data_IF_637646086753
#
_entry.id   IF_637646086753
#
_cell.length_a   1.000
_cell.length_b   1.000
_cell.length_c   1.000
_cell.angle_alpha   90.00
_cell.angle_beta   90.00
_cell.angle_gamma   90.00
#
_symmetry.space_group_name_H-M   'P 1'
#
loop_
_entity.id
_entity.type
_entity.pdbx_description
1 polymer ?
#
# COMPACT_ATOMS: atom_id res chain seq x y z
N UNK A 1 -14.38 -15.93 -8.59
CA UNK A 1 -14.16 -16.66 -9.96
C UNK A 1 -14.89 -15.26 -11.14
N UNK A 2 -15.70 -14.65 -10.67
CA UNK A 2 -16.14 -14.07 -11.77
C UNK A 2 -15.41 -12.10 -12.24
N UNK A 3 -14.86 -12.07 -11.09
CA UNK A 3 -14.03 -10.58 -11.25
C UNK A 3 -13.33 -11.09 -12.03
N UNK A 4 -12.16 -12.84 -12.14
CA UNK A 4 -11.32 -12.80 -12.68
C UNK A 4 -11.55 -12.67 -14.47
N UNK A 5 -12.69 -13.60 -14.21
CA UNK A 5 -13.05 -13.80 -15.80
C UNK A 5 -13.75 -12.13 -16.40
N UNK A 6 -14.15 -11.61 -15.63
CA UNK A 6 -13.90 -9.69 -16.29
C UNK A 6 -12.84 -9.77 -16.69
N UNK A 7 -11.94 -9.50 -16.04
CA UNK A 7 -10.54 -9.19 -15.77
C UNK A 7 -10.24 -9.66 -17.09
N UNK A 8 -9.93 -10.93 -17.61
CA UNK A 8 -9.31 -11.47 -18.45
C UNK A 8 -10.31 -11.29 -19.59
N UNK A 9 -11.40 -11.16 -19.78
CA UNK A 9 -12.46 -10.59 -21.20
C UNK A 9 -12.06 -9.12 -21.17
N UNK A 10 -11.33 -8.47 -20.36
CA UNK A 10 -11.47 -6.80 -20.40
C UNK A 10 -9.57 -6.25 -20.44
N UNK A 11 -9.01 -7.66 -20.38
CA UNK A 11 -7.31 -7.39 -20.11
C UNK A 11 -7.20 -6.31 -19.12
N UNK A 12 -7.79 -5.96 -17.76
CA UNK A 12 -7.84 -5.19 -16.79
C UNK A 12 -6.88 -5.58 -15.42
N UNK A 13 -6.64 -4.98 -14.68
CA UNK A 13 -6.19 -5.01 -13.53
C UNK A 13 -7.32 -5.24 -12.22
N UNK A 14 -6.98 -6.36 -11.07
CA UNK A 14 -8.09 -6.40 -9.81
C UNK A 14 -7.53 -5.58 -8.62
N UNK A 15 -8.54 -4.51 -8.29
CA UNK A 15 -8.44 -4.50 -7.08
C UNK A 15 -9.36 -4.48 -6.38
N UNK A 16 -9.43 -4.84 -5.36
CA UNK A 16 -10.73 -5.57 -4.40
C UNK A 16 -10.30 -5.18 -2.61
N UNK A 17 -11.20 -4.59 -2.20
CA UNK A 17 -11.41 -4.09 -1.01
C UNK A 17 -12.09 -5.77 -0.07
N UNK A 18 -10.61 -6.39 0.83
CA UNK A 18 -10.89 -8.16 1.41
C UNK A 18 -10.38 -8.39 2.56
N UNK A 19 -11.22 -9.18 3.29
CA UNK A 19 -10.58 -9.29 4.71
C UNK A 19 -10.67 -7.97 5.70
N UNK A 20 -11.18 -7.16 5.19
CA UNK A 20 -11.56 -5.91 6.01
C UNK A 20 -12.09 -6.04 7.34
N UNK A 21 -11.94 -7.13 8.28
CA UNK A 21 -12.48 -7.67 9.34
C UNK A 21 -11.10 -8.44 10.55
N UNK A 22 -11.83 -8.48 12.28
CA UNK A 22 -11.10 -8.94 12.63
C UNK A 22 -11.37 -10.11 12.44
N UNK A 23 -12.32 -10.81 11.69
CA UNK A 23 -12.23 -12.47 12.09
C UNK A 23 -11.38 -12.97 11.30
N UNK A 24 -10.60 -14.08 11.96
CA UNK A 24 -9.72 -14.81 12.25
C UNK A 24 -10.12 -15.92 10.96
N UNK A 25 -11.42 -15.98 10.38
CA UNK A 25 -12.06 -17.06 9.72
C UNK A 25 -12.45 -16.66 8.24
N UNK A 26 -11.77 -14.80 8.37
CA UNK A 26 -12.04 -14.46 6.62
C UNK A 26 -10.77 -14.51 6.27
N UNK A 27 -10.98 -15.35 4.85
CA UNK A 27 -9.77 -15.56 4.20
C UNK A 27 -9.41 -15.61 2.91
N UNK A 28 -10.14 -14.36 2.19
CA UNK A 28 -10.28 -14.18 0.86
C UNK A 28 -9.36 -13.48 0.15
N UNK A 29 -7.94 -13.57 0.98
CA UNK A 29 -6.67 -12.54 0.31
C UNK A 29 -5.91 -14.33 0.17
N UNK A 30 -6.53 -15.39 0.70
CA UNK A 30 -5.60 -16.97 0.48
C UNK A 30 -6.27 -17.19 -0.60
N UNK A 31 -7.60 -17.31 -0.92
CA UNK A 31 -8.63 -17.56 -2.10
C UNK A 31 -8.04 -16.63 -3.10
N UNK A 32 -7.70 -15.65 -3.07
CA UNK A 32 -7.20 -14.08 -3.81
C UNK A 32 -6.16 -15.02 -4.85
N UNK A 33 -5.64 -15.19 -3.31
CA UNK A 33 -3.75 -15.90 -3.80
C UNK A 33 -3.78 -17.21 -4.90
N UNK A 34 -4.88 -18.02 -4.57
CA UNK A 34 -5.16 -19.45 -5.64
C UNK A 34 -5.40 -18.60 -6.55
N UNK A 35 -6.57 -18.24 -6.58
CA UNK A 35 -7.09 -17.44 -8.09
C UNK A 35 -6.53 -16.71 -8.97
N UNK A 36 -5.46 -16.18 -8.79
CA UNK A 36 -4.19 -14.94 -9.04
C UNK A 36 -3.57 -16.27 -9.87
N UNK A 37 -3.00 -17.51 -9.35
CA UNK A 37 -2.02 -18.58 -10.39
C UNK A 37 -2.74 -19.22 -10.54
N UNK A 38 -4.00 -19.64 -10.41
CA UNK A 38 -4.91 -20.35 -11.74
C UNK A 38 -5.31 -19.54 -13.12
N UNK A 39 -5.84 -18.59 -12.69
CA UNK A 39 -5.76 -17.47 -13.96
C UNK A 39 -4.86 -17.13 -14.60
N UNK A 40 -3.49 -17.18 -13.95
CA UNK A 40 -1.89 -16.48 -14.67
C UNK A 40 -2.38 -14.92 -14.37
N UNK A 41 -2.87 -14.35 -13.48
CA UNK A 41 -3.04 -13.12 -13.13
C UNK A 41 -1.89 -12.41 -12.39
N UNK A 42 -0.31 -13.35 -12.01
CA UNK A 42 0.27 -12.93 -11.43
C UNK A 42 0.75 -11.16 -11.84
N UNK A 43 1.13 -10.44 -10.21
CA UNK A 43 1.78 -8.83 -10.84
C UNK A 43 0.40 -8.00 -10.78
N UNK A 44 -0.49 -8.48 -11.22
CA UNK A 44 -2.27 -7.75 -11.87
C UNK A 44 -3.15 -7.70 -10.97
N UNK A 45 -2.82 -8.24 -9.45
CA UNK A 45 -4.21 -8.12 -8.43
C UNK A 45 -3.59 -7.65 -7.55
N UNK A 46 -4.58 -6.85 -6.73
CA UNK A 46 -4.07 -5.77 -5.18
C UNK A 46 -5.34 -6.38 -4.47
N UNK A 47 -4.88 -6.86 -3.35
CA UNK A 47 -5.74 -7.03 -2.32
C UNK A 47 -5.53 -5.85 -1.17
N UNK A 48 -6.67 -5.25 -0.91
CA UNK A 48 -6.65 -3.68 -0.12
C UNK A 48 -7.25 -4.27 1.17
N UNK A 49 -7.18 -3.57 2.00
CA UNK A 49 -6.35 -3.75 3.72
C UNK A 49 -6.32 -5.20 4.20
N UNK A 50 -6.76 -6.29 3.76
CA UNK A 50 -6.09 -7.96 3.89
C UNK A 50 -5.92 -7.81 5.82
N UNK A 51 -6.74 -7.39 6.70
CA UNK A 51 -6.33 -7.10 8.28
C UNK A 51 -6.89 -8.40 9.02
N UNK A 52 -7.48 -9.06 8.89
CA UNK A 52 -8.36 -10.05 9.23
C UNK A 52 -6.79 -11.51 9.21
N UNK A 53 -5.86 -11.41 8.45
CA UNK A 53 -4.22 -12.05 8.52
C UNK A 53 -3.74 -11.81 9.48
N UNK A 54 -3.56 -10.73 10.36
CA UNK A 54 -3.30 -10.19 11.76
C UNK A 54 -3.68 -10.96 13.13
N UNK A 55 -5.00 -11.65 12.87
CA UNK A 55 -5.58 -12.23 13.72
C UNK A 55 -5.33 -13.52 13.53
N UNK A 56 -5.33 -14.07 12.90
CA UNK A 56 -4.80 -15.41 12.72
C UNK A 56 -3.69 -16.33 13.31
N UNK A 57 -3.79 -17.37 13.42
CA UNK A 57 -2.64 -18.01 13.51
C UNK A 57 -1.28 -18.27 13.02
N UNK A 58 -0.29 -17.90 13.04
CA UNK A 58 1.08 -17.53 12.89
C UNK A 58 1.34 -18.74 11.62
N UNK A 59 1.45 -19.94 11.67
CA UNK A 59 1.50 -20.76 10.84
C UNK A 59 0.49 -20.75 9.50
N UNK A 60 -0.80 -19.95 9.88
CA UNK A 60 -1.79 -19.97 8.72
C UNK A 60 -1.46 -18.87 8.14
N UNK A 61 -1.12 -17.45 8.75
CA UNK A 61 -0.73 -16.54 8.14
C UNK A 61 0.64 -16.26 7.74
N UNK A 62 1.70 -17.32 7.67
CA UNK A 62 3.03 -17.52 6.96
C UNK A 62 2.66 -18.22 5.05
N UNK A 63 1.82 -19.46 5.84
CA UNK A 63 1.42 -20.19 4.57
C UNK A 63 0.98 -19.06 3.56
N UNK A 64 -0.37 -18.23 4.14
CA UNK A 64 -1.20 -17.15 2.98
C UNK A 64 0.26 -16.27 2.88
N UNK A 65 1.04 -15.62 3.22
CA UNK A 65 2.03 -14.92 2.69
C UNK A 65 3.15 -15.73 1.81
N UNK A 66 3.54 -16.80 2.29
CA UNK A 66 4.02 -17.39 0.73
C UNK A 66 3.22 -17.14 -0.41
N UNK A 67 1.94 -17.45 -0.38
CA UNK A 67 1.17 -17.86 -1.71
C UNK A 67 0.93 -16.78 -2.14
N UNK A 68 0.92 -15.13 -1.48
CA UNK A 68 0.82 -14.05 -1.94
C UNK A 68 2.24 -13.79 -2.87
N UNK A 69 3.26 -14.33 -2.41
CA UNK A 69 4.50 -14.03 -2.58
C UNK A 69 4.70 -15.09 -4.15
N UNK A 70 4.26 -16.13 -4.12
CA UNK A 70 3.82 -16.90 -4.99
C UNK A 70 3.37 -16.55 -6.11
N UNK A 71 1.91 -15.77 -5.87
CA UNK A 71 1.00 -15.68 -6.92
C UNK A 71 1.34 -13.99 -7.32
N UNK A 72 2.43 -13.50 -6.43
CA UNK A 72 3.00 -11.66 -6.84
C UNK A 72 1.53 -10.73 -6.69
N UNK A 73 0.94 -11.22 -5.62
CA UNK A 73 -0.06 -10.45 -5.04
C UNK A 73 0.20 -9.03 -4.31
N UNK A 74 -0.24 -8.05 -4.87
CA UNK A 74 0.41 -7.08 -4.34
C UNK A 74 -1.07 -6.93 -2.94
N UNK A 75 -0.25 -5.98 -1.89
CA UNK A 75 -1.31 -5.53 -0.68
C UNK A 75 -1.02 -4.34 -0.46
N UNK A 76 -2.48 -3.81 -0.30
CA UNK A 76 -2.95 -2.39 0.06
C UNK A 76 -2.95 -2.31 1.67
N UNK A 77 -1.93 -1.83 2.38
CA UNK A 77 -2.29 -1.55 3.87
C UNK A 77 -2.56 -0.44 3.76
N UNK A 78 -4.14 0.17 4.25
CA UNK A 78 -4.46 1.58 3.95
C UNK A 78 -4.62 1.82 5.68
N UNK A 79 -3.24 2.45 5.82
CA UNK A 79 -2.55 2.38 7.64
C UNK A 79 -3.68 3.73 8.23
N UNK A 80 -4.03 4.34 7.79
CA UNK A 80 -4.35 5.82 8.29
C UNK A 80 -5.80 5.72 8.78
N UNK A 81 -6.38 4.64 7.40
CA UNK A 81 -7.93 4.69 7.78
C UNK A 81 -8.26 3.47 8.58
N UNK A 82 -7.88 2.45 8.73
CA UNK A 82 -7.91 1.45 9.73
C UNK A 82 -7.03 1.76 10.85
N UNK A 83 -6.60 2.49 11.77
CA UNK A 83 -6.08 3.18 13.14
C UNK A 83 -7.55 3.60 13.18
N UNK A 84 -8.51 4.15 12.64
CA UNK A 84 -9.41 5.58 13.24
C UNK A 84 -11.01 4.92 12.75
N UNK A 85 -11.30 4.42 11.63
CA UNK A 85 -12.24 3.87 11.40
C UNK A 85 -13.33 2.91 11.77
N UNK A 86 -14.58 3.38 12.60
CA UNK A 86 -15.10 2.71 13.02
C UNK A 86 -14.91 2.89 14.79
N UNK A 87 -16.14 3.10 15.58
CA UNK A 87 -16.30 2.53 17.10
C UNK A 87 -16.00 1.10 17.90
N UNK A 88 -14.24 0.50 17.95
CA UNK A 88 -14.28 -0.27 18.54
C UNK A 88 -14.64 -0.64 20.14
N UNK A 89 -14.69 -1.29 20.74
CA UNK A 89 -15.10 -1.64 22.41
C UNK A 89 -13.70 -1.97 22.68
N UNK A 90 -13.73 -1.34 23.97
CA UNK A 90 -12.18 -1.59 24.66
C UNK A 90 -12.04 -3.26 25.03
N UNK A 91 -10.87 -3.91 24.88
CA UNK A 91 -9.74 -3.67 24.58
C UNK A 91 -9.69 -3.25 22.95
N UNK A 92 -9.42 -2.23 22.51
CA UNK A 92 -9.31 -1.70 20.87
C UNK A 92 -8.50 -2.86 20.14
N UNK A 93 -9.09 -3.67 19.24
CA UNK A 93 -8.38 -4.43 18.44
C UNK A 93 -8.00 -4.31 16.98
N UNK A 94 -8.34 -3.26 16.56
CA UNK A 94 -8.47 -2.82 15.42
C UNK A 94 -6.85 -2.47 14.99
N UNK A 95 -6.66 -3.60 13.89
CA UNK A 95 -5.00 -3.24 13.62
C UNK A 95 -5.16 -3.54 12.21
N UNK A 96 -3.87 -3.13 11.59
CA UNK A 96 -3.22 -2.88 10.20
C UNK A 96 -2.78 -4.29 9.91
N UNK A 97 -2.77 -4.63 8.39
CA UNK A 97 -1.95 -5.68 7.83
C UNK A 97 -0.73 -6.40 8.69
N UNK A 98 0.05 -7.04 8.18
CA UNK A 98 1.14 -7.97 8.61
C UNK A 98 2.12 -6.74 7.93
N UNK A 99 2.51 -5.67 7.71
CA UNK A 99 2.83 -5.13 7.06
C UNK A 99 4.74 -5.02 6.72
N UNK A 100 5.38 -5.39 8.08
CA UNK A 100 7.12 -5.90 8.09
C UNK A 100 7.18 -7.20 7.34
N UNK A 101 6.27 -8.19 7.97
CA UNK A 101 6.78 -9.91 7.79
C UNK A 101 6.29 -9.85 6.26
N UNK A 102 5.03 -9.51 5.58
CA UNK A 102 4.91 -9.29 4.14
C UNK A 102 6.50 -8.77 3.41
N UNK A 103 6.58 -7.45 3.77
CA UNK A 103 7.67 -7.06 3.45
C UNK A 103 9.17 -7.66 3.45
N UNK A 104 9.30 -8.14 4.14
CA UNK A 104 10.34 -9.42 4.67
C UNK A 104 10.03 -9.96 3.89
N UNK A 105 9.35 -10.99 3.52
CA UNK A 105 8.88 -11.75 2.70
C UNK A 105 9.32 -11.53 0.65
N UNK A 106 9.40 -10.50 0.47
CA UNK A 106 9.30 -10.15 -0.15
C UNK A 106 7.88 -9.55 -1.23
N UNK A 107 6.83 -9.64 -0.53
CA UNK A 107 5.87 -9.26 -1.18
C UNK A 107 5.53 -7.56 -1.25
N UNK A 108 4.87 -7.27 -2.74
CA UNK A 108 4.48 -5.90 -2.85
C UNK A 108 3.71 -5.39 -1.92
N UNK A 109 3.99 -4.92 -1.17
CA UNK A 109 3.02 -3.96 -0.05
C UNK A 109 3.40 -2.77 -0.36
N UNK A 110 2.20 -2.15 -0.87
CA UNK A 110 2.02 -0.62 -0.94
C UNK A 110 1.27 0.02 0.03
N UNK A 111 1.30 1.08 0.75
CA UNK A 111 0.43 2.21 1.81
C UNK A 111 -0.44 3.46 0.93
N UNK A 112 -1.37 3.53 1.26
CA UNK A 112 -2.45 4.28 0.49
C UNK A 112 -3.79 5.42 2.21
N UNK A 113 -3.93 5.99 1.76
CA UNK A 113 -4.94 6.76 2.61
C UNK A 113 -6.59 5.68 2.74
N UNK A 114 -6.78 5.40 1.83
CA UNK A 114 -8.05 4.70 1.67
C UNK A 114 -9.30 6.49 1.51
N UNK A 115 -9.52 6.34 2.37
CA UNK A 115 -10.38 7.91 2.49
C UNK A 115 -10.00 9.37 2.97
N UNK A 116 -10.40 10.56 2.18
CA UNK A 116 -10.08 11.90 2.19
C UNK A 116 -11.36 12.63 2.74
N UNK A 117 -10.95 12.97 4.28
CA UNK A 117 -11.66 14.07 4.66
C UNK A 117 -13.41 14.20 4.21
N UNK A 118 -13.87 12.33 4.90
CA UNK A 118 -15.56 12.16 4.78
C UNK A 118 -15.96 11.50 6.32
N UNK A 119 -17.00 10.95 5.95
CA UNK A 119 -17.68 10.67 7.65
C UNK A 119 -17.08 9.04 7.65
N UNK A 120 -16.09 8.44 7.00
CA UNK A 120 -15.21 7.82 7.46
C UNK A 120 -13.78 7.97 8.27
N UNK A 121 -13.30 9.34 7.61
CA UNK A 121 -11.98 9.36 8.32
C UNK A 121 -11.54 10.69 7.90
N UNK A 122 -11.71 11.77 8.89
CA UNK A 122 -11.91 13.22 9.39
C UNK A 122 -10.67 13.80 8.59
N UNK A 123 -9.48 13.22 8.92
CA UNK A 123 -8.42 13.72 9.52
C UNK A 123 -7.34 13.44 8.18
N UNK A 124 -7.83 13.00 6.98
CA UNK A 124 -7.44 12.69 5.64
C UNK A 124 -6.95 13.92 4.99
N UNK A 125 -5.61 13.88 4.46
CA UNK A 125 -5.28 14.81 3.94
C UNK A 125 -4.93 14.77 2.01
N UNK A 126 -4.73 13.88 1.84
CA UNK A 126 -4.46 12.86 0.71
C UNK A 126 -3.08 12.69 0.09
N UNK A 127 -2.05 13.42 1.37
CA UNK A 127 -0.98 13.56 1.62
C UNK A 127 0.36 12.04 1.35
N UNK A 128 0.51 11.46 0.61
CA UNK A 128 1.79 10.56 0.99
C UNK A 128 2.81 10.56 2.19
N UNK A 129 3.05 11.82 2.48
CA UNK A 129 3.72 11.92 3.64
C UNK A 129 3.21 11.71 4.83
N UNK A 130 1.50 11.98 4.83
CA UNK A 130 0.82 11.83 6.13
C UNK A 130 0.18 9.94 6.12
N UNK A 131 -0.13 10.14 4.97
CA UNK A 131 -0.07 8.38 5.68
C UNK A 131 0.43 7.06 5.72
N UNK A 132 1.99 7.83 4.97
CA UNK A 132 3.34 7.09 5.23
C UNK A 132 3.69 7.31 6.63
N UNK A 133 3.55 8.91 7.24
CA UNK A 133 4.18 8.72 8.70
C UNK A 133 3.25 7.67 9.65
N UNK A 134 2.32 7.60 9.31
CA UNK A 134 1.36 6.91 10.19
C UNK A 134 1.76 5.14 9.72
N UNK A 135 2.02 5.05 8.43
CA UNK A 135 2.09 3.67 8.35
C UNK A 135 3.96 3.62 8.93
N UNK A 136 4.83 4.43 8.82
CA UNK A 136 5.35 4.05 10.14
C UNK A 136 5.39 3.80 11.28
N UNK A 137 4.54 4.24 11.88
CA UNK A 137 3.88 3.84 13.36
C UNK A 137 3.34 2.60 13.51
N UNK A 138 2.44 2.12 12.26
CA UNK A 138 1.74 1.13 12.30
C UNK A 138 2.43 -0.20 12.33
N UNK A 139 3.66 -0.19 11.24
CA UNK A 139 4.72 -1.03 10.90
C UNK A 139 5.45 -1.39 11.69
N UNK A 140 5.87 -0.10 12.86
CA UNK A 140 6.75 0.16 13.83
C UNK A 140 8.16 0.20 12.65
N UNK A 141 8.43 1.14 12.04
CA UNK A 141 9.54 1.27 11.47
C UNK A 141 10.06 2.52 11.69
N UNK A 142 11.20 2.00 12.92
CA UNK A 142 12.11 3.28 13.75
C UNK A 142 13.63 3.58 13.53
N UNK A 143 13.77 3.36 11.96
CA UNK A 143 15.18 3.44 11.44
C UNK A 143 15.31 4.63 10.16
N UNK A 144 15.98 4.78 9.73
CA UNK A 144 16.40 5.08 8.49
C UNK A 144 16.33 4.51 7.26
N UNK A 145 16.72 3.33 7.36
CA UNK A 145 16.46 2.17 6.68
C UNK A 145 15.00 1.77 6.32
N UNK A 146 13.97 1.55 7.33
CA UNK A 146 12.70 1.62 7.12
C UNK A 146 11.81 2.21 6.99
N UNK A 147 12.30 3.91 7.09
CA UNK A 147 11.65 4.89 6.32
C UNK A 147 11.63 4.94 4.67
N UNK A 148 13.10 4.42 4.38
CA UNK A 148 13.21 4.50 2.96
C UNK A 148 12.75 3.03 2.36
N UNK A 149 11.96 2.19 3.43
CA UNK A 149 11.01 1.29 3.07
C UNK A 149 9.76 1.63 3.14
N UNK A 150 9.05 2.04 3.92
CA UNK A 150 8.08 3.35 3.74
C UNK A 150 8.14 4.34 2.80
N UNK A 151 9.42 4.91 2.22
CA UNK A 151 9.24 5.91 1.42
C UNK A 151 8.69 5.20 0.11
N UNK A 152 9.43 3.61 -0.10
CA UNK A 152 9.03 2.51 -1.31
C UNK A 152 7.92 2.43 -1.46
N UNK A 153 6.98 1.89 -0.88
CA UNK A 153 5.45 1.79 -0.22
C UNK A 153 4.48 2.64 -1.02
N UNK A 154 4.98 3.77 -0.86
CA UNK A 154 3.95 4.93 -1.58
C UNK A 154 4.73 5.33 -2.76
N UNK A 155 5.88 5.03 -3.56
CA UNK A 155 6.16 5.19 -4.65
C UNK A 155 6.68 4.61 -5.52
N UNK A 156 7.52 4.09 -5.65
CA UNK A 156 7.83 2.64 -6.50
C UNK A 156 7.13 1.33 -6.12
N UNK A 157 6.81 0.74 -5.36
CA UNK A 157 5.80 0.02 -4.66
C UNK A 157 4.41 0.27 -5.33
N UNK A 158 4.28 1.61 -5.03
CA UNK A 158 2.57 2.06 -5.49
C UNK A 158 2.52 1.97 -7.26
N UNK A 159 3.80 2.75 -7.77
CA UNK A 159 3.88 2.80 -9.28
C UNK A 159 3.32 1.32 -9.87
N UNK A 160 4.15 -0.07 -9.12
CA UNK A 160 3.88 -1.03 -9.86
C UNK A 160 2.43 -1.55 -9.92
N UNK A 161 1.35 -1.20 -8.46
CA UNK A 161 -0.04 -1.33 -8.56
C UNK A 161 -0.67 -0.78 -9.62
N UNK A 162 -0.43 0.16 -10.50
CA UNK A 162 -0.96 0.66 -11.46
C UNK A 162 -0.69 0.42 -12.98
N UNK A 163 0.46 0.28 -12.95
CA UNK A 163 1.61 -0.53 -14.13
C UNK A 163 2.27 -1.43 -13.68
N UNK A 164 2.24 -3.02 -13.92
CA UNK A 164 3.25 -3.58 -13.66
C UNK A 164 4.64 -3.71 -14.53
N UNK A 165 4.78 -3.03 -15.69
CA UNK A 165 5.96 -2.16 -16.34
C UNK A 165 6.31 -1.25 -16.54
N UNK A 166 5.68 -0.40 -15.02
CA UNK A 166 5.39 1.13 -15.34
C UNK A 166 7.17 1.53 -15.59
N UNK A 167 7.69 2.25 -16.19
CA UNK A 167 9.20 2.58 -15.86
C UNK A 167 8.93 4.34 -14.71
N UNK A 168 9.63 3.41 -13.79
CA UNK A 168 8.98 4.85 -12.83
C UNK A 168 10.52 4.81 -11.91
N UNK A 169 11.17 5.81 -11.55
CA UNK A 169 11.96 6.24 -10.61
C UNK A 169 13.16 7.40 -11.41
N UNK A 170 13.98 7.92 -11.26
CA UNK A 170 15.03 8.81 -11.85
C UNK A 170 16.00 7.93 -12.27
N UNK A 171 15.95 7.52 -13.35
CA UNK A 171 16.65 6.62 -14.66
C UNK A 171 16.52 7.23 -15.91
N UNK A 172 17.80 6.96 -16.80
CA UNK A 172 17.58 7.23 -17.66
C UNK A 172 16.75 6.80 -18.84
N UNK A 173 16.01 7.36 -19.73
CA UNK A 173 14.56 7.04 -20.61
C UNK A 173 13.23 6.68 -19.89
N UNK A 174 12.95 7.17 -18.61
CA UNK A 174 11.91 7.55 -17.91
C UNK A 174 11.48 8.71 -18.34
N UNK A 175 10.30 8.67 -17.99
CA UNK A 175 9.47 10.09 -17.91
C UNK A 175 10.05 11.13 -16.63
N UNK A 176 10.21 12.09 -16.86
CA UNK A 176 10.47 12.79 -15.44
C UNK A 176 9.31 13.66 -14.91
N UNK A 177 8.61 12.45 -14.10
CA UNK A 177 7.41 13.12 -13.35
C UNK A 177 8.01 12.95 -11.63
N UNK A 178 8.27 14.15 -11.27
CA UNK A 178 9.29 14.36 -10.24
C UNK A 178 8.27 15.17 -8.89
N UNK A 179 8.83 15.14 -8.05
CA UNK A 179 8.65 16.05 -6.74
C UNK A 179 9.80 16.22 -6.27
N UNK A 180 10.34 17.62 -6.02
CA UNK A 180 11.26 18.51 -5.02
C UNK A 180 10.39 18.37 -3.91
N UNK A 181 11.42 17.59 -2.79
CA UNK A 181 10.96 17.52 -1.77
C UNK A 181 11.70 18.57 -0.78
N UNK A 182 11.70 19.46 -0.06
CA UNK A 182 12.60 20.06 0.78
C UNK A 182 12.61 19.90 2.27
N UNK A 183 13.96 18.57 2.04
CA UNK A 183 14.44 17.57 3.29
C UNK A 183 15.60 17.53 2.93
N UNK A 184 16.56 17.00 4.01
CA UNK A 184 17.95 16.14 3.42
C UNK A 184 18.22 15.13 3.47
N UNK A 185 16.78 14.22 3.71
CA UNK A 185 16.83 12.57 3.68
C UNK A 185 15.36 12.31 4.01
N UNK A 186 15.01 11.11 3.52
CA UNK A 186 13.74 10.72 3.10
C UNK A 186 13.12 10.48 4.73
N UNK A 187 14.06 9.89 5.69
CA UNK A 187 13.37 10.27 6.99
C UNK A 187 12.78 11.65 7.30
N UNK A 188 13.52 12.51 7.72
CA UNK A 188 12.91 13.92 7.65
C UNK A 188 11.65 14.29 6.69
N UNK A 189 11.72 13.90 5.27
CA UNK A 189 10.32 14.19 4.50
C UNK A 189 9.57 13.58 5.21
N UNK A 190 9.36 12.57 5.75
CA UNK A 190 8.08 12.20 6.23
C UNK A 190 7.86 12.46 7.54
N UNK A 191 9.12 12.29 8.31
CA UNK A 191 8.78 12.85 9.61
C UNK A 191 8.13 14.72 9.73
N UNK A 192 8.74 14.86 8.69
CA UNK A 192 8.04 16.94 8.83
C UNK A 192 6.75 17.08 8.16
N UNK A 193 6.38 16.14 7.24
CA UNK A 193 5.73 16.49 5.97
C UNK A 193 6.17 17.24 5.27
N UNK A 194 7.61 17.48 4.25
CA UNK A 194 8.28 18.09 3.95
C UNK A 194 7.49 18.84 3.15
N UNK A 195 7.74 20.16 2.86
CA UNK A 195 7.00 20.76 1.55
C UNK A 195 7.50 20.20 0.25
N UNK A 196 6.94 20.35 -0.73
CA UNK A 196 7.21 20.15 -2.43
C UNK A 196 7.08 21.62 -3.57
N UNK A 197 7.81 22.37 -3.10
CA UNK A 197 7.87 23.81 -3.65
C UNK A 197 8.29 23.03 -5.56
N UNK A 198 8.02 22.38 -6.07
CA UNK A 198 7.56 21.89 -7.08
C UNK A 198 7.26 20.50 -7.62
N UNK A 199 6.42 20.44 -8.50
CA UNK A 199 6.00 19.49 -8.89
C UNK A 199 6.46 19.11 -10.19
N UNK A 200 6.32 18.06 -10.73
CA UNK A 200 7.13 17.99 -12.28
C UNK A 200 6.82 16.76 -13.20
N UNK A 201 5.85 17.12 -13.96
CA UNK A 201 5.22 16.13 -14.91
C UNK A 201 5.76 15.99 -16.55
N UNK A 202 6.38 15.01 -16.85
CA UNK A 202 6.72 14.99 -18.77
C UNK A 202 7.86 16.18 -18.48
N UNK A 203 8.67 16.57 -17.57
CA UNK A 203 9.81 17.37 -17.67
C UNK A 203 9.06 18.98 -17.69
N UNK A 204 7.72 19.08 -17.47
CA UNK A 204 7.09 20.96 -17.03
C UNK A 204 6.99 20.71 -15.59
N UNK A 205 6.87 21.77 -15.47
CA UNK A 205 6.70 22.15 -14.09
C UNK A 205 5.28 22.46 -13.71
N UNK A 206 4.13 21.68 -13.43
CA UNK A 206 2.79 21.54 -13.50
C UNK A 206 2.29 22.33 -12.03
N UNK A 207 3.05 22.59 -10.73
CA UNK A 207 2.72 23.17 -10.03
C UNK A 207 4.22 23.49 -9.37
N UNK A 208 3.60 24.91 -8.42
CA UNK A 208 4.69 25.88 -7.63
C UNK A 208 4.24 26.25 -6.51
N UNK A 209 5.17 25.62 -5.21
CA UNK A 209 4.24 26.61 -4.14
C UNK A 209 5.71 26.92 -3.61
N UNK A 210 6.55 28.34 -3.89
CA UNK A 210 7.21 28.79 -3.19
C UNK A 210 6.82 30.31 -2.37
N UNK A 211 6.90 30.15 -1.17
CA UNK A 211 6.28 31.05 -0.69
C UNK A 211 7.50 32.35 -0.48
#
# INVERSE_FOLDING_TARGET
>A
DFVFKMAEKYNCLIDMHIDQSKDMFDRSLEYTAWLTMQHGWQGRVTGGHCTSITYQNQAHAIKVMKMLKQADVNVCANTQTLAIMGIDPEPRTRGVTRIREMVEMGINVVTAQDTICDGFHLYGTGDPLDYGLVGCYCAQYNTPKAARTMWNMFTKASARVFDPEMKYGIEVGNDADLNLVEAPNVHDAIRTRASRPYIIRHGKVIASFIR
#
